data_IF_928477086112
#
_entry.id   IF_928477086112
#
_cell.length_a   1.000
_cell.length_b   1.000
_cell.length_c   1.000
_cell.angle_alpha   90.00
_cell.angle_beta   90.00
_cell.angle_gamma   90.00
#
_symmetry.space_group_name_H-M   'P 1'
#
loop_
_entity.id
_entity.type
_entity.pdbx_description
1 polymer ?
#
# COMPACT_ATOMS: atom_id res chain seq x y z
N UNK A 1 18.44 47.04 -73.47
CA UNK A 1 19.15 47.09 -72.32
C UNK A 1 18.49 46.21 -71.34
N UNK A 2 17.96 45.53 -71.41
CA UNK A 2 16.70 44.60 -70.34
C UNK A 2 17.87 43.05 -70.58
N UNK A 3 18.61 42.53 -71.30
CA UNK A 3 19.28 41.34 -71.13
C UNK A 3 20.21 40.77 -69.59
N UNK A 4 20.89 42.04 -69.35
CA UNK A 4 21.85 41.73 -68.68
C UNK A 4 21.29 41.88 -66.77
N UNK A 5 20.10 42.22 -66.76
CA UNK A 5 19.43 42.33 -65.22
C UNK A 5 18.73 40.75 -64.79
N UNK A 6 18.52 40.17 -66.03
CA UNK A 6 18.35 38.73 -66.10
C UNK A 6 18.81 38.04 -65.40
N UNK A 7 19.63 37.68 -66.10
CA UNK A 7 20.95 36.51 -65.36
C UNK A 7 21.48 37.22 -64.14
N UNK A 8 21.73 38.08 -63.83
CA UNK A 8 22.06 38.52 -62.50
C UNK A 8 20.77 38.33 -61.43
N UNK A 9 19.18 38.61 -61.59
CA UNK A 9 18.59 38.24 -60.86
C UNK A 9 18.59 36.29 -60.34
N UNK A 10 18.55 35.95 -61.76
CA UNK A 10 18.60 34.28 -61.66
C UNK A 10 19.70 34.01 -60.80
N UNK A 11 21.24 34.05 -60.88
CA UNK A 11 22.42 34.17 -59.89
C UNK A 11 22.01 34.52 -58.69
N UNK A 12 21.58 35.85 -58.62
CA UNK A 12 21.24 36.21 -56.98
C UNK A 12 19.98 35.50 -56.01
N UNK A 13 18.76 34.39 -57.52
CA UNK A 13 17.74 33.75 -56.92
C UNK A 13 18.50 32.28 -56.25
N UNK A 14 19.28 31.34 -57.32
CA UNK A 14 19.85 30.17 -57.37
C UNK A 14 20.72 30.50 -56.02
N UNK A 15 21.43 31.91 -55.96
CA UNK A 15 22.46 32.00 -54.40
C UNK A 15 21.97 31.73 -53.21
N UNK A 16 20.07 32.72 -52.95
CA UNK A 16 19.33 32.12 -52.24
C UNK A 16 18.69 31.26 -52.27
N UNK A 17 18.71 30.14 -52.87
CA UNK A 17 18.03 29.02 -53.10
C UNK A 17 19.11 27.74 -52.05
N UNK A 18 20.54 28.35 -52.48
CA UNK A 18 21.66 27.38 -51.83
C UNK A 18 21.66 27.82 -50.49
N UNK A 19 21.72 29.13 -50.13
CA UNK A 19 21.74 29.90 -48.92
C UNK A 19 20.72 29.00 -47.67
N UNK A 20 19.34 28.78 -48.39
CA UNK A 20 18.11 28.34 -47.70
C UNK A 20 18.40 26.95 -47.39
N UNK A 21 19.03 26.23 -47.87
CA UNK A 21 19.62 24.90 -47.76
C UNK A 21 20.67 24.75 -46.70
N UNK A 22 21.05 26.03 -45.83
CA UNK A 22 21.74 25.38 -44.33
C UNK A 22 20.83 25.47 -43.46
N UNK A 23 19.80 25.38 -43.09
CA UNK A 23 18.59 25.72 -42.00
C UNK A 23 18.33 23.74 -42.25
N UNK A 24 18.91 23.06 -41.89
CA UNK A 24 18.28 21.70 -41.33
C UNK A 24 18.28 21.81 -40.33
N UNK A 25 16.87 21.36 -39.72
CA UNK A 25 16.71 20.88 -38.56
C UNK A 25 17.83 20.39 -37.29
N UNK A 26 18.30 20.93 -36.59
CA UNK A 26 18.56 19.98 -35.58
C UNK A 26 17.42 19.44 -34.72
N UNK A 27 17.17 17.69 -35.28
CA UNK A 27 16.31 17.16 -34.46
C UNK A 27 16.93 17.54 -32.77
N UNK A 28 16.27 17.47 -31.76
CA UNK A 28 16.32 17.70 -30.71
C UNK A 28 16.46 16.35 -30.14
N UNK A 29 17.90 15.90 -30.16
CA UNK A 29 18.12 14.16 -29.41
C UNK A 29 17.83 14.37 -28.00
N UNK A 30 16.49 13.91 -27.70
CA UNK A 30 16.12 13.20 -26.11
C UNK A 30 16.60 12.74 -26.09
N UNK A 31 17.70 12.83 -25.11
CA UNK A 31 18.54 12.08 -24.40
C UNK A 31 17.66 10.59 -24.01
N UNK A 32 17.70 9.59 -24.52
CA UNK A 32 16.93 8.71 -23.95
C UNK A 32 17.16 8.50 -22.58
N UNK A 33 15.93 8.00 -22.12
CA UNK A 33 16.02 8.37 -20.11
C UNK A 33 17.28 7.22 -19.66
N UNK A 34 17.99 7.22 -18.69
CA UNK A 34 18.64 6.44 -18.23
C UNK A 34 17.48 5.13 -17.84
N UNK A 35 18.54 3.99 -17.57
CA UNK A 35 17.76 2.60 -17.93
C UNK A 35 17.44 2.36 -16.38
N UNK A 36 16.28 2.77 -15.61
CA UNK A 36 16.82 2.54 -14.11
C UNK A 36 16.36 0.65 -13.72
N UNK A 37 16.87 0.16 -12.94
CA UNK A 37 17.18 -1.36 -12.59
C UNK A 37 15.66 -1.72 -12.33
N UNK A 38 15.37 -2.39 -12.70
CA UNK A 38 13.89 -2.82 -12.65
C UNK A 38 13.93 -4.04 -11.46
N UNK A 39 13.28 -2.95 -10.45
CA UNK A 39 13.17 -4.01 -8.85
C UNK A 39 12.57 -5.43 -9.14
N UNK A 40 12.76 -6.51 -9.11
CA UNK A 40 11.81 -7.45 -9.24
C UNK A 40 12.00 -8.31 -8.00
N UNK A 41 10.92 -8.66 -6.90
CA UNK A 41 10.63 -9.48 -5.88
C UNK A 41 10.40 -10.99 -5.71
N UNK A 42 11.13 -11.41 -5.65
CA UNK A 42 10.60 -12.98 -4.82
C UNK A 42 9.08 -13.27 -4.68
N UNK A 43 8.79 -14.27 -5.62
CA UNK A 43 7.14 -14.41 -5.29
C UNK A 43 7.04 -14.45 -3.44
N UNK A 44 6.14 -13.93 -3.13
CA UNK A 44 5.43 -13.56 -1.68
C UNK A 44 5.58 -15.43 -1.25
N UNK A 45 5.98 -15.57 0.17
CA UNK A 45 5.77 -17.16 0.79
C UNK A 45 4.61 -16.96 2.06
N UNK A 46 3.77 -17.23 2.57
CA UNK A 46 3.02 -16.55 3.81
C UNK A 46 3.18 -18.29 4.42
N UNK A 47 3.13 -17.34 5.78
CA UNK A 47 2.92 -17.90 7.15
C UNK A 47 1.67 -17.69 8.30
N UNK A 48 1.21 -18.66 8.62
CA UNK A 48 0.08 -18.36 9.83
C UNK A 48 0.84 -16.92 10.89
N UNK A 49 0.48 -15.79 10.71
CA UNK A 49 1.09 -15.46 12.53
C UNK A 49 -0.06 -15.03 13.29
N UNK A 50 0.92 -15.79 14.60
CA UNK A 50 -0.31 -15.75 16.08
C UNK A 50 0.56 -15.03 17.27
N UNK A 51 -0.32 -13.70 17.41
CA UNK A 51 0.50 -12.74 18.25
C UNK A 51 -0.29 -12.84 19.78
N UNK A 52 -0.01 -11.79 20.39
CA UNK A 52 -0.56 -11.78 21.49
C UNK A 52 -1.88 -11.04 21.03
N UNK A 53 -2.88 -10.52 20.12
CA UNK A 53 -3.48 -10.03 19.91
C UNK A 53 -4.87 -10.51 19.65
N UNK A 54 -5.95 -10.38 19.74
CA UNK A 54 -7.28 -11.02 19.79
C UNK A 54 -7.53 -10.97 17.66
N UNK A 55 -6.81 -11.41 17.22
CA UNK A 55 -6.31 -11.46 15.85
C UNK A 55 -5.22 -12.21 15.44
N UNK A 56 -5.68 -12.93 13.81
CA UNK A 56 -4.62 -13.81 13.10
C UNK A 56 -4.59 -13.62 11.51
N UNK A 57 -3.62 -13.44 11.26
CA UNK A 57 -3.68 -13.52 9.55
C UNK A 57 -2.62 -13.66 9.17
N UNK A 58 -2.50 -14.14 7.76
CA UNK A 58 -1.53 -14.76 6.89
C UNK A 58 -0.25 -13.66 6.74
N UNK A 59 1.09 -13.84 6.59
CA UNK A 59 2.09 -13.12 6.95
C UNK A 59 2.95 -13.50 6.31
N UNK A 60 3.77 -12.78 5.00
CA UNK A 60 4.97 -12.73 4.42
C UNK A 60 6.44 -12.86 5.12
N UNK A 61 6.53 -14.22 4.41
CA UNK A 61 8.16 -14.22 5.28
C UNK A 61 9.10 -13.69 5.18
N UNK A 62 9.31 -12.92 4.40
CA UNK A 62 10.55 -11.51 4.30
C UNK A 62 9.91 -10.01 4.66
N UNK A 63 8.99 -10.40 5.76
CA UNK A 63 8.16 -9.20 6.60
C UNK A 63 9.05 -9.20 8.23
N UNK A 64 8.82 -8.20 8.47
CA UNK A 64 9.54 -8.26 9.78
C UNK A 64 7.82 -7.62 11.37
N UNK A 65 7.75 -8.51 11.34
CA UNK A 65 6.55 -7.77 12.57
C UNK A 65 7.28 -6.97 13.98
N UNK A 66 6.85 -6.05 14.15
CA UNK A 66 6.94 -5.42 15.59
C UNK A 66 5.63 -5.12 16.26
N UNK A 67 5.72 -5.27 17.56
CA UNK A 67 4.21 -5.24 18.80
C UNK A 67 4.09 -4.03 18.69
N UNK A 68 3.43 -2.72 18.70
CA UNK A 68 3.56 -1.89 19.37
C UNK A 68 2.41 -1.88 21.07
N UNK A 69 1.86 -0.46 20.88
CA UNK A 69 0.53 -0.61 22.32
C UNK A 69 -0.35 -1.34 21.60
N UNK A 70 -1.45 -1.49 22.75
CA UNK A 70 -2.76 -1.45 22.05
C UNK A 70 -3.01 -2.55 21.36
N UNK A 71 -2.75 -3.66 20.96
CA UNK A 71 -2.46 -4.89 20.23
C UNK A 71 -2.62 -4.38 18.48
N UNK A 72 -1.76 -2.75 18.27
CA UNK A 72 -0.81 -2.32 16.84
C UNK A 72 0.23 -3.61 16.31
N UNK A 73 0.29 -3.65 15.19
CA UNK A 73 1.48 -3.97 14.56
C UNK A 73 2.13 -2.94 13.38
N UNK A 74 3.54 -2.90 13.78
CA UNK A 74 4.59 -2.44 12.42
C UNK A 74 4.94 -3.49 11.73
N UNK A 75 4.25 -4.21 10.34
CA UNK A 75 4.81 -4.90 9.76
C UNK A 75 5.79 -4.49 8.54
N UNK A 76 7.43 -4.60 8.51
CA UNK A 76 8.15 -3.76 7.95
C UNK A 76 8.84 -4.65 6.85
N UNK A 77 8.73 -3.98 5.64
CA UNK A 77 9.29 -4.75 4.34
C UNK A 77 10.91 -3.84 4.09
N UNK A 78 12.02 -3.92 4.92
CA UNK A 78 12.80 -3.21 4.80
C UNK A 78 13.18 -2.80 3.00
N UNK A 79 13.83 -4.60 2.16
CA UNK A 79 13.83 -4.66 0.95
C UNK A 79 13.20 -3.32 -0.08
N UNK A 80 11.46 -2.98 0.73
CA UNK A 80 10.73 -2.09 -0.15
C UNK A 80 10.71 -0.99 0.22
N UNK A 81 10.75 -0.74 1.50
CA UNK A 81 11.05 0.54 2.49
C UNK A 81 9.83 1.08 2.64
N UNK A 82 8.93 0.14 2.95
CA UNK A 82 7.58 0.09 3.20
C UNK A 82 7.47 -0.46 4.61
N UNK A 83 6.36 0.24 5.14
CA UNK A 83 5.89 -0.46 6.44
C UNK A 83 4.16 0.00 6.41
N UNK A 84 3.44 -1.43 6.22
CA UNK A 84 2.19 -1.66 7.03
C UNK A 84 2.08 -1.48 8.56
N UNK A 85 1.34 -0.32 8.43
CA UNK A 85 1.16 -0.41 10.14
C UNK A 85 -0.76 -0.24 10.42
N UNK A 86 -1.09 -1.46 10.99
CA UNK A 86 -2.23 -1.91 11.65
C UNK A 86 -2.57 -1.12 13.32
N UNK A 87 -3.50 -0.58 13.54
CA UNK A 87 -4.36 -0.14 14.49
C UNK A 87 -5.69 -1.21 14.82
N UNK A 88 -5.36 -1.61 16.27
CA UNK A 88 -6.61 -2.39 16.75
C UNK A 88 -7.37 -2.12 17.60
N UNK A 89 -8.64 -1.53 17.44
CA UNK A 89 -8.99 -1.12 18.35
C UNK A 89 -10.72 -1.82 18.94
N UNK A 90 -10.94 -2.08 20.35
CA UNK A 90 -12.22 -2.85 20.80
C UNK A 90 -13.34 -1.89 19.89
N UNK A 91 -14.47 -2.71 19.67
CA UNK A 91 -15.65 -1.66 19.89
C UNK A 91 -17.04 -1.73 20.46
N UNK A 92 -17.06 -0.90 21.44
CA UNK A 92 -18.16 -0.82 22.34
C UNK A 92 -18.86 0.46 22.01
N UNK A 93 -19.90 0.18 20.89
CA UNK A 93 -21.24 1.27 20.96
C UNK A 93 -20.84 2.51 19.75
N UNK A 94 -19.52 2.21 19.75
CA UNK A 94 -19.06 3.37 18.98
C UNK A 94 -18.65 2.74 17.61
N UNK A 95 -18.98 1.65 16.79
CA UNK A 95 -18.60 1.42 15.25
C UNK A 95 -18.71 2.28 14.51
N UNK A 96 -19.43 3.32 14.50
CA UNK A 96 -20.20 4.38 13.50
C UNK A 96 -18.89 5.22 13.61
N UNK A 97 -18.45 6.03 14.79
CA UNK A 97 -17.34 6.73 14.79
C UNK A 97 -16.31 5.94 14.04
N UNK A 98 -15.51 4.76 14.68
CA UNK A 98 -14.91 3.98 13.85
C UNK A 98 -14.66 4.31 12.47
N UNK A 99 -16.08 3.52 11.65
CA UNK A 99 -15.86 3.71 10.37
C UNK A 99 -15.74 5.25 9.53
N UNK A 100 -16.24 6.16 10.59
CA UNK A 100 -16.11 7.56 10.10
C UNK A 100 -14.42 8.07 10.21
N UNK A 101 -13.91 7.90 11.31
CA UNK A 101 -12.39 7.88 11.11
C UNK A 101 -11.54 7.33 10.21
N UNK A 102 -11.91 5.90 9.92
CA UNK A 102 -11.37 5.46 8.91
C UNK A 102 -11.55 6.25 7.44
N UNK A 103 -12.56 6.32 7.79
CA UNK A 103 -12.82 6.77 5.81
C UNK A 103 -12.36 8.44 6.43
N UNK A 104 -12.19 9.06 7.13
CA UNK A 104 -11.80 11.09 6.91
C UNK A 104 -10.46 10.26 6.96
N UNK A 105 -9.59 9.21 7.37
CA UNK A 105 -8.28 9.33 7.44
C UNK A 105 -7.88 8.91 6.01
N UNK A 106 -8.44 8.09 5.84
CA UNK A 106 -8.60 7.29 3.84
C UNK A 106 -8.80 9.12 3.27
N UNK A 107 -9.76 9.65 3.27
CA UNK A 107 -10.04 10.72 2.04
C UNK A 107 -8.86 11.90 2.33
N UNK A 108 -8.32 12.14 3.83
CA UNK A 108 -7.52 13.33 4.14
C UNK A 108 -6.16 13.64 3.29
N UNK A 109 -5.50 11.80 3.26
CA UNK A 109 -4.19 12.11 2.44
C UNK A 109 -4.12 11.87 1.14
N UNK A 110 -5.74 11.90 0.53
CA UNK A 110 -5.88 12.13 -0.95
C UNK A 110 -5.66 13.06 -1.63
N UNK A 111 -4.94 14.62 -0.71
CA UNK A 111 -5.03 15.89 -1.01
C UNK A 111 -4.06 15.71 -2.52
N UNK A 112 -3.65 14.65 -2.77
CA UNK A 112 -2.95 14.49 -4.38
C UNK A 112 -2.78 13.23 -5.04
N UNK A 113 -3.79 12.27 -4.74
CA UNK A 113 -4.12 11.36 -5.56
C UNK A 113 -5.01 11.84 -6.67
N UNK A 114 -4.67 10.90 -7.58
CA UNK A 114 -5.75 11.05 -9.05
C UNK A 114 -6.95 10.54 -8.43
N UNK A 115 -7.01 9.46 -7.86
CA UNK A 115 -8.03 8.40 -7.93
C UNK A 115 -8.11 7.82 -6.88
N UNK A 116 -9.39 7.20 -5.72
CA UNK A 116 -9.48 6.20 -4.92
C UNK A 116 -10.19 5.08 -5.41
N UNK A 117 -10.17 3.87 -5.66
CA UNK A 117 -11.06 2.97 -5.67
C UNK A 117 -11.17 2.20 -4.14
N UNK A 118 -12.26 2.09 -3.90
CA UNK A 118 -13.22 1.72 -2.89
C UNK A 118 -13.28 0.49 -3.01
N UNK A 119 -12.77 -1.15 -3.00
CA UNK A 119 -13.51 -2.20 -2.67
C UNK A 119 -14.03 -2.58 -1.61
N UNK A 120 -15.55 -3.07 -1.53
CA UNK A 120 -16.27 -3.74 -0.02
C UNK A 120 -15.43 -4.92 -0.13
N UNK A 121 -15.38 -5.43 1.11
CA UNK A 121 -14.63 -6.75 1.67
C UNK A 121 -15.83 -7.43 2.77
N UNK A 122 -16.11 -8.82 2.14
CA UNK A 122 -16.94 -9.61 3.01
C UNK A 122 -16.74 -10.97 2.95
N UNK A 123 -16.32 -11.30 4.51
CA UNK A 123 -15.75 -12.40 5.01
C UNK A 123 -16.67 -13.39 5.82
N UNK A 124 -18.24 -13.68 5.12
CA UNK A 124 -18.84 -14.28 6.06
C UNK A 124 -18.26 -15.43 7.11
N UNK A 125 -17.64 -16.51 6.34
CA UNK A 125 -17.12 -17.20 7.00
C UNK A 125 -16.28 -16.80 8.59
N UNK A 126 -15.41 -16.13 8.62
CA UNK A 126 -15.17 -15.46 9.41
C UNK A 126 -15.49 -14.38 10.16
N UNK A 127 -16.58 -13.79 9.49
CA UNK A 127 -17.12 -12.75 9.97
C UNK A 127 -16.76 -11.55 9.97
N UNK A 128 -15.48 -11.67 8.89
CA UNK A 128 -15.02 -10.10 8.55
C UNK A 128 -15.87 -9.23 7.38
N UNK A 129 -15.83 -7.62 7.86
CA UNK A 129 -16.16 -7.37 7.06
C UNK A 129 -15.31 -5.70 6.80
N UNK A 130 -15.74 -5.24 5.83
CA UNK A 130 -14.73 -4.44 5.93
C UNK A 130 -14.55 -3.55 4.31
N UNK A 131 -13.49 -2.54 4.20
CA UNK A 131 -13.56 -2.04 2.69
C UNK A 131 -12.07 -1.64 2.75
N UNK A 132 -11.39 -2.00 1.48
CA UNK A 132 -10.44 -1.53 0.98
C UNK A 132 -10.17 -0.67 0.00
N UNK A 133 -9.47 0.66 0.16
CA UNK A 133 -8.84 1.19 -0.34
C UNK A 133 -7.71 1.70 -1.18
N UNK A 134 -7.75 1.42 -2.54
CA UNK A 134 -6.14 1.84 -3.52
C UNK A 134 -6.17 3.42 -3.71
N UNK A 135 -5.32 4.09 -3.17
CA UNK A 135 -4.92 5.59 -3.55
C UNK A 135 -4.39 5.32 -5.07
N UNK A 136 -4.70 5.67 -6.05
CA UNK A 136 -4.01 5.98 -7.63
C UNK A 136 -3.24 7.14 -7.37
N UNK A 137 -2.18 7.50 -8.14
CA UNK A 137 -1.76 8.60 -8.26
C UNK A 137 0.05 8.36 -7.77
N UNK A 138 0.53 9.92 -7.63
CA UNK A 138 1.78 9.82 -6.71
C UNK A 138 1.42 10.52 -5.14
N UNK A 139 1.16 9.21 -4.13
CA UNK A 139 1.13 9.15 -3.35
C UNK A 139 1.34 8.61 -2.58
N UNK A 140 1.98 8.66 -1.17
CA UNK A 140 2.94 8.31 -0.12
C UNK A 140 2.30 6.93 0.49
N UNK A 141 1.03 6.64 0.46
CA UNK A 141 0.39 5.89 1.13
C UNK A 141 -0.92 5.53 -0.36
N UNK A 142 -0.53 4.15 -0.39
CA UNK A 142 -1.32 3.73 -1.83
C UNK A 142 -2.40 2.47 -1.28
N UNK A 143 -2.63 2.29 -0.48
CA UNK A 143 -3.10 0.96 0.11
C UNK A 143 -3.59 1.46 1.57
N UNK A 144 -5.07 1.44 2.31
CA UNK A 144 -5.41 1.54 3.21
C UNK A 144 -6.69 0.18 3.19
N UNK A 145 -7.05 -0.38 4.40
CA UNK A 145 -8.33 -1.03 4.77
C UNK A 145 -8.71 -0.82 5.94
N UNK A 146 -10.07 -0.68 5.96
CA UNK A 146 -10.69 -1.55 7.75
C UNK A 146 -11.44 -2.82 7.87
N UNK A 147 -11.41 -3.68 8.60
CA UNK A 147 -12.10 -4.74 8.77
C UNK A 147 -12.50 -4.84 10.23
N UNK A 148 -14.11 -5.55 10.67
CA UNK A 148 -14.67 -5.39 11.82
C UNK A 148 -15.22 -6.91 11.90
N UNK A 149 -15.68 -7.43 12.86
CA UNK A 149 -16.89 -8.26 13.17
C UNK A 149 -18.12 -7.66 13.46
N UNK A 150 -18.24 -6.24 13.60
CA UNK A 150 -19.70 -5.38 13.77
C UNK A 150 -19.48 -5.20 15.60
N UNK A 151 -18.87 -6.11 16.37
CA UNK A 151 -19.36 -6.71 17.64
C UNK A 151 -18.23 -6.02 18.51
N UNK A 152 -17.19 -6.26 18.49
CA UNK A 152 -16.19 -6.36 19.37
C UNK A 152 -14.75 -5.97 18.92
N UNK A 153 -14.29 -6.21 17.47
CA UNK A 153 -12.97 -6.28 16.62
C UNK A 153 -12.97 -5.30 15.61
N UNK A 154 -12.37 -4.18 15.72
CA UNK A 154 -11.90 -3.15 14.62
C UNK A 154 -10.65 -2.98 14.40
N UNK A 155 -10.08 -3.08 12.94
CA UNK A 155 -8.80 -2.99 12.77
C UNK A 155 -8.85 -1.97 11.72
N UNK A 156 -7.50 -0.95 11.52
CA UNK A 156 -7.78 -0.20 10.26
C UNK A 156 -5.81 -0.73 9.96
N UNK A 157 -5.96 -0.40 8.84
CA UNK A 157 -4.56 -1.13 8.44
C UNK A 157 -3.65 0.03 7.19
N UNK A 158 -2.87 0.82 6.69
CA UNK A 158 -2.07 1.95 6.36
C UNK A 158 -0.60 1.29 5.98
N UNK A 159 -0.89 1.39 4.42
CA UNK A 159 1.00 1.25 4.27
C UNK A 159 1.68 2.78 3.74
N UNK A 160 2.73 3.25 4.26
CA UNK A 160 3.68 3.99 4.06
C UNK A 160 4.92 3.48 3.51
N UNK A 161 5.46 4.43 2.42
CA UNK A 161 6.73 4.05 1.97
C UNK A 161 7.70 5.29 2.07
N UNK A 162 8.99 4.56 2.78
CA UNK A 162 9.98 5.81 3.42
C UNK A 162 11.20 6.04 2.24
N UNK A 163 10.71 6.00 0.73
CA UNK A 163 11.83 6.49 -0.34
C UNK A 163 11.33 7.35 -0.86
N UNK A 164 12.65 8.16 -1.70
CA UNK A 164 12.63 9.17 -2.02
C UNK A 164 11.43 9.06 -3.55
N UNK A 165 10.40 9.82 -3.70
CA UNK A 165 10.03 10.22 -4.65
C UNK A 165 10.21 9.96 -6.50
N UNK A 166 10.83 9.33 -6.56
CA UNK A 166 10.81 8.35 -7.41
C UNK A 166 9.77 7.30 -8.18
N UNK A 167 8.64 7.96 -8.63
CA UNK A 167 7.59 6.75 -8.72
C UNK A 167 7.69 5.72 -9.42
N UNK A 168 8.83 5.61 -11.19
CA UNK A 168 8.49 4.25 -11.40
C UNK A 168 9.25 3.62 -10.82
N UNK A 169 10.35 3.97 -10.10
CA UNK A 169 10.81 2.93 -8.99
C UNK A 169 10.17 2.23 -7.71
N UNK A 170 8.99 3.19 -7.33
CA UNK A 170 8.13 2.41 -6.07
C UNK A 170 7.02 1.62 -6.68
N UNK A 171 6.76 1.37 -8.10
CA UNK A 171 5.78 0.84 -8.41
C UNK A 171 6.00 -0.48 -8.27
N UNK A 172 6.59 -1.03 -8.59
CA UNK A 172 6.77 -2.52 -8.53
C UNK A 172 6.96 -3.20 -6.49
N UNK A 173 7.16 -2.09 -5.38
CA UNK A 173 7.27 -2.20 -4.28
C UNK A 173 6.15 -1.65 -3.58
N UNK A 174 5.51 -0.95 -4.46
CA UNK A 174 3.92 -0.49 -4.04
C UNK A 174 3.07 -1.78 -4.35
N UNK A 175 2.98 -2.50 -5.33
CA UNK A 175 2.20 -3.24 -5.73
C UNK A 175 2.80 -4.91 -5.40
N UNK A 176 3.56 -5.03 -4.70
CA UNK A 176 4.04 -5.86 -4.08
C UNK A 176 3.04 -5.94 -2.69
N UNK A 177 3.39 -4.86 -1.65
CA UNK A 177 3.04 -4.75 -0.48
C UNK A 177 1.47 -4.29 -0.38
N UNK A 178 0.80 -3.82 -1.57
CA UNK A 178 -0.53 -3.72 -1.59
C UNK A 178 -1.16 -5.10 -1.74
N UNK A 179 -0.41 -6.19 -2.74
CA UNK A 179 -0.80 -7.80 -2.34
C UNK A 179 -0.82 -8.04 -1.21
N UNK A 180 0.11 -8.17 -0.60
CA UNK A 180 -0.09 -8.43 1.02
C UNK A 180 -0.72 -7.63 2.24
N UNK A 181 -1.00 -6.50 1.72
CA UNK A 181 -2.29 -6.30 2.77
C UNK A 181 -3.40 -6.63 1.76
N UNK A 182 -4.05 -7.07 0.74
CA UNK A 182 -4.60 -7.23 0.17
C UNK A 182 -4.85 -9.05 0.84
N UNK A 183 -3.79 -9.78 1.18
CA UNK A 183 -3.47 -11.04 1.74
C UNK A 183 -4.06 -10.87 2.96
N UNK A 184 -3.60 -10.11 4.02
CA UNK A 184 -3.87 -9.50 5.21
C UNK A 184 -5.11 -9.96 5.38
N UNK A 185 -5.91 -9.13 4.65
CA UNK A 185 -7.41 -8.92 5.26
C UNK A 185 -8.24 -10.10 4.67
N UNK A 186 -7.69 -10.96 3.80
CA UNK A 186 -8.25 -12.22 3.01
C UNK A 186 -8.34 -12.89 4.19
N UNK A 187 -6.90 -13.18 4.94
CA UNK A 187 -6.74 -14.16 6.14
C UNK A 187 -7.26 -13.97 7.69
N UNK A 188 -7.68 -12.67 7.63
CA UNK A 188 -7.41 -11.88 8.48
C UNK A 188 -8.62 -12.79 9.65
N UNK A 189 -8.25 -13.53 10.51
CA UNK A 189 -9.59 -14.06 11.87
C UNK A 189 -9.39 -13.55 12.92
N UNK A 190 -10.47 -13.05 13.75
CA UNK A 190 -10.71 -12.89 15.30
C UNK A 190 -10.75 -14.06 16.15
N UNK A 191 -9.60 -13.73 17.10
CA UNK A 191 -9.69 -14.97 18.05
C UNK A 191 -11.23 -14.34 19.44
N UNK A 192 -11.93 -15.54 18.92
CA UNK A 192 -12.93 -15.22 20.22
C UNK A 192 -12.19 -15.42 21.80
N UNK A 193 -12.53 -13.81 22.44
CA UNK A 193 -11.86 -14.17 23.77
C UNK A 193 -12.42 -15.54 24.51
N UNK A 194 -11.76 -16.18 25.12
CA UNK A 194 -11.04 -17.01 26.21
C UNK A 194 -11.82 -16.26 27.01
N UNK A 195 -13.27 -16.69 27.37
CA UNK A 195 -13.79 -16.33 29.24
C UNK A 195 -12.36 -16.34 29.62
N UNK A 196 -12.08 -15.72 30.68
CA UNK A 196 -10.90 -16.06 31.90
C UNK A 196 -11.48 -16.83 32.38
N UNK A 197 -10.94 -18.15 32.25
CA UNK A 197 -11.57 -19.67 33.03
C UNK A 197 -10.53 -19.56 34.35
N UNK A 198 -10.96 -18.87 35.27
CA UNK A 198 -10.56 -18.96 36.48
C UNK A 198 -10.03 -20.05 37.18
N UNK A 199 -9.09 -20.21 37.34
CA UNK A 199 -8.33 -20.88 37.79
C UNK A 199 -9.05 -21.40 38.88
N UNK A 200 -9.92 -23.27 38.38
CA UNK A 200 -10.27 -23.58 39.60
C UNK A 200 -9.35 -24.02 40.89
N UNK A 201 -9.65 -23.26 41.93
CA UNK A 201 -9.16 -23.53 43.14
C UNK A 201 -9.56 -24.97 43.50
N UNK A 202 -8.46 -25.77 43.36
CA UNK A 202 -8.93 -26.96 44.09
C UNK A 202 -8.97 -26.90 45.15
N UNK A 203 -9.97 -27.34 46.08
CA UNK A 203 -9.83 -27.17 47.62
C UNK A 203 -9.06 -29.41 47.64
N UNK A 204 -7.95 -28.88 48.95
CA UNK A 204 -7.31 -29.68 49.38
C UNK A 204 -8.43 -30.47 50.04
N UNK A 205 -8.59 -32.55 49.46
CA UNK A 205 -9.19 -33.12 50.43
C UNK A 205 -9.16 -33.31 51.48
N UNK A 206 -9.83 -33.48 52.42
CA UNK A 206 -9.10 -34.27 53.38
C UNK A 206 -9.35 -35.51 53.44
N UNK A 207 -7.97 -35.79 54.26
CA UNK A 207 -7.47 -36.79 54.93
C UNK A 207 -8.40 -37.52 55.65
N UNK A 208 -8.70 -38.72 55.13
CA UNK A 208 -9.61 -39.62 56.15
C UNK A 208 -8.33 -40.72 56.94
N UNK A 209 -8.42 -40.35 57.96
CA UNK A 209 -7.76 -40.84 58.98
C UNK A 209 -8.10 -42.72 58.63
N UNK A 210 -7.59 -43.31 58.94
CA UNK A 210 -7.78 -44.84 59.10
C UNK A 210 -7.68 -45.42 60.42
N UNK A 211 -8.36 -46.37 61.03
CA UNK A 211 -7.50 -47.04 62.34
C UNK A 211 -6.62 -47.80 61.35
#
# INVERSE_FOLDING_TARGET
>A
MNAFSRTYRNKLWLALIALAGLYSCKDEVLPKPEAQLRLDYSFPKYKPYVGPCPYTFDINSEAVVKVTSDCGLEINYPKMKATIYLSYKSVSNNIDLLLRDAQKLTYKHVIKADDITEQPFLNNNDKVYGMFYEVNGNAATNGQFYATDSLRHFIDGSVYFYAKPNFDSLLPAAAYVKNDMRRLLETLRWERGVEATSPKIALPAEKKTQL
#
